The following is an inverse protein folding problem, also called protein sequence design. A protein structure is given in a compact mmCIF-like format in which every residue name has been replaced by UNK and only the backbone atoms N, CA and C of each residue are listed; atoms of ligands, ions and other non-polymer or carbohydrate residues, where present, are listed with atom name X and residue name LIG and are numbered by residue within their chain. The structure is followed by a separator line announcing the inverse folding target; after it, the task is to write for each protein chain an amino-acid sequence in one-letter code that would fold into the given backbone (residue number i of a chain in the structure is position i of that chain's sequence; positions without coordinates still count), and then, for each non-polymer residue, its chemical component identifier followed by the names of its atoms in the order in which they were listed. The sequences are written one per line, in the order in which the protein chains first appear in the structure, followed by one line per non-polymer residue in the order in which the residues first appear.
data_IF_390726270827
#
_entry.id   IF_390726270827
#
_cell.length_a   1.000
_cell.length_b   1.000
_cell.length_c   1.000
_cell.angle_alpha   90.00
_cell.angle_beta   90.00
_cell.angle_gamma   90.00
#
_symmetry.space_group_name_H-M   'P 1'
#
loop_
_entity.id
_entity.type
_entity.pdbx_description
1 polymer ?
#
# COMPACT_ATOMS: atom_id res chain seq x y z
N UNK A 1 -41.01 -29.94 4.77
CA UNK A 1 -39.48 -30.62 4.49
C UNK A 1 -39.54 -30.05 3.09
N UNK A 2 -38.63 -29.82 3.15
CA UNK A 2 -38.37 -28.85 1.60
C UNK A 2 -36.67 -29.29 1.20
N UNK A 3 -36.74 -30.22 0.21
CA UNK A 3 -35.09 -30.64 -0.52
C UNK A 3 -34.91 -29.52 -1.81
N UNK A 4 -33.98 -28.53 -0.91
CA UNK A 4 -33.08 -27.59 -2.35
C UNK A 4 -32.25 -28.86 -3.14
N UNK A 5 -32.49 -28.78 -4.59
CA UNK A 5 -31.54 -29.40 -5.13
C UNK A 5 -30.39 -28.78 -5.85
N UNK A 6 -29.03 -28.98 -5.58
CA UNK A 6 -28.18 -28.94 -5.90
C UNK A 6 -27.63 -28.88 -7.13
N UNK A 7 -27.75 -28.30 -8.43
CA UNK A 7 -27.16 -28.11 -9.52
C UNK A 7 -25.79 -28.27 -9.78
N UNK A 8 -24.94 -29.08 -9.76
CA UNK A 8 -23.72 -29.10 -10.51
C UNK A 8 -23.62 -28.78 -11.87
N UNK A 9 -22.92 -27.45 -11.92
CA UNK A 9 -22.37 -27.21 -13.38
C UNK A 9 -20.96 -27.79 -13.53
N UNK A 10 -20.98 -28.76 -14.48
CA UNK A 10 -19.63 -29.46 -15.11
C UNK A 10 -19.05 -28.43 -16.33
N UNK A 11 -17.86 -28.03 -15.99
CA UNK A 11 -17.08 -27.39 -16.74
C UNK A 11 -16.45 -28.34 -18.19
N UNK A 12 -16.41 -28.43 -18.88
CA UNK A 12 -15.73 -29.52 -20.03
C UNK A 12 -14.47 -29.26 -20.21
N UNK A 13 -12.98 -29.71 -20.17
CA UNK A 13 -12.11 -29.01 -20.51
C UNK A 13 -11.71 -29.58 -22.33
N UNK A 14 -11.50 -28.26 -22.59
CA UNK A 14 -11.31 -28.74 -24.49
C UNK A 14 -9.57 -27.22 -24.38
N UNK A 15 -8.51 -27.90 -25.09
CA UNK A 15 -7.99 -27.67 -26.39
C UNK A 15 -6.49 -27.01 -25.92
N UNK A 16 -5.26 -27.61 -25.96
CA UNK A 16 -4.02 -27.62 -26.28
C UNK A 16 -3.82 -26.56 -27.65
N UNK A 17 -2.51 -25.79 -27.29
CA UNK A 17 -1.89 -24.89 -28.34
C UNK A 17 -0.53 -25.25 -28.49
N UNK A 18 -0.62 -26.42 -28.78
CA UNK A 18 0.97 -26.41 -29.57
C UNK A 18 1.79 -24.96 -30.43
N UNK A 19 2.47 -24.33 -30.11
CA UNK A 19 2.78 -23.76 -30.50
C UNK A 19 4.67 -23.65 -30.96
N UNK A 20 4.93 -24.43 -32.11
CA UNK A 20 6.08 -24.27 -32.76
C UNK A 20 7.16 -22.66 -32.64
N UNK A 21 8.18 -24.02 -31.69
CA UNK A 21 10.19 -23.31 -31.65
C UNK A 21 10.54 -22.95 -33.52
N UNK A 22 10.59 -21.53 -33.21
CA UNK A 22 11.56 -20.49 -34.20
C UNK A 22 13.03 -21.06 -34.08
N UNK A 23 13.42 -21.14 -35.03
CA UNK A 23 15.02 -20.88 -34.81
C UNK A 23 16.07 -19.70 -34.06
N UNK A 24 16.77 -20.20 -33.19
CA UNK A 24 17.52 -19.29 -32.10
C UNK A 24 18.78 -18.59 -32.66
N UNK A 25 18.50 -17.92 -33.09
CA UNK A 25 19.74 -16.83 -33.79
C UNK A 25 21.07 -17.32 -33.31
N UNK A 26 22.51 -17.55 -34.20
CA UNK A 26 23.69 -17.59 -33.47
C UNK A 26 23.91 -16.51 -32.68
N UNK A 27 24.37 -16.67 -31.37
CA UNK A 27 24.97 -16.39 -30.86
C UNK A 27 26.32 -15.43 -30.70
N UNK A 28 26.84 -14.05 -31.13
CA UNK A 28 27.93 -13.60 -31.81
C UNK A 28 28.57 -13.20 -30.00
N UNK A 29 29.60 -14.08 -29.39
CA UNK A 29 30.45 -13.92 -28.47
C UNK A 29 30.84 -12.60 -28.88
N UNK A 30 30.72 -11.33 -28.36
CA UNK A 30 31.30 -10.17 -28.34
C UNK A 30 31.79 -10.20 -26.87
N UNK A 31 32.90 -10.35 -26.75
CA UNK A 31 34.41 -10.06 -25.62
C UNK A 31 33.87 -9.12 -24.99
N UNK A 32 32.86 -9.33 -24.10
CA UNK A 32 32.52 -8.49 -22.86
C UNK A 32 33.77 -8.11 -22.37
N UNK A 33 34.86 -7.51 -22.46
CA UNK A 33 35.91 -6.86 -21.53
C UNK A 33 35.31 -7.16 -19.89
N UNK A 34 36.13 -7.94 -19.35
CA UNK A 34 35.82 -8.20 -17.61
C UNK A 34 35.92 -6.77 -17.26
N UNK A 35 35.53 -6.10 -16.91
CA UNK A 35 35.43 -4.99 -16.18
C UNK A 35 35.97 -5.48 -14.91
N UNK A 36 37.04 -4.86 -14.48
CA UNK A 36 37.66 -5.04 -12.83
C UNK A 36 36.34 -4.97 -12.35
N UNK A 37 36.40 -5.86 -10.92
CA UNK A 37 35.28 -5.93 -10.31
C UNK A 37 35.54 -4.66 -9.29
N UNK A 38 33.99 -3.66 -9.23
CA UNK A 38 34.25 -2.95 -8.29
C UNK A 38 34.89 -2.86 -7.05
N UNK A 39 35.43 -2.08 -7.05
CA UNK A 39 36.69 -1.86 -5.22
C UNK A 39 35.66 -2.64 -4.46
N UNK A 40 35.93 -3.52 -3.67
CA UNK A 40 35.39 -4.39 -2.71
C UNK A 40 34.82 -3.30 -1.63
N UNK A 41 33.52 -3.42 -1.91
CA UNK A 41 32.57 -2.55 -0.66
C UNK A 41 31.58 -1.72 -1.71
N UNK A 42 31.37 -1.39 -2.88
CA UNK A 42 30.09 -1.00 -3.01
C UNK A 42 28.73 -1.82 -3.20
N UNK A 43 27.98 -1.21 -2.89
CA UNK A 43 26.28 -2.00 -3.30
C UNK A 43 25.50 -1.56 -3.49
N UNK A 44 24.78 -1.96 -3.97
CA UNK A 44 23.32 -1.32 -4.47
C UNK A 44 22.14 -1.97 -3.10
N UNK A 45 21.37 -0.78 -3.13
CA UNK A 45 20.66 -0.98 -1.78
C UNK A 45 19.07 -0.28 -1.86
N UNK A 46 17.87 -0.45 -2.14
CA UNK A 46 16.84 0.51 -2.24
C UNK A 46 16.78 1.16 -3.55
N UNK A 47 18.07 0.99 -4.21
CA UNK A 47 18.01 2.23 -5.82
C UNK A 47 18.79 2.88 -5.27
N UNK A 48 19.54 3.18 -4.06
CA UNK A 48 21.17 3.41 -3.90
C UNK A 48 22.22 2.98 -3.72
N UNK A 49 23.46 3.68 -4.62
CA UNK A 49 24.44 2.76 -4.56
C UNK A 49 25.25 3.19 -2.89
N UNK A 50 25.45 2.42 -2.44
CA UNK A 50 26.41 2.55 -1.15
C UNK A 50 27.76 2.30 -1.16
N UNK A 51 28.54 2.94 -0.71
CA UNK A 51 30.52 2.73 -0.74
C UNK A 51 30.77 2.91 0.77
N UNK A 52 31.49 2.37 1.11
CA UNK A 52 32.20 2.71 2.57
C UNK A 52 32.54 4.08 3.38
N UNK A 53 32.35 5.34 2.02
CA UNK A 53 32.76 6.80 1.81
C UNK A 53 31.59 7.57 1.49
N UNK A 54 30.47 6.63 1.25
CA UNK A 54 28.91 7.58 0.81
C UNK A 54 28.03 7.77 1.94
N UNK A 55 28.04 9.38 1.67
CA UNK A 55 27.12 10.10 2.61
C UNK A 55 25.48 8.68 2.67
N UNK A 56 24.77 9.23 3.73
CA UNK A 56 23.98 8.41 4.08
C UNK A 56 22.92 9.35 2.79
N UNK A 57 22.03 8.33 1.99
CA UNK A 57 21.31 8.93 0.80
C UNK A 57 19.83 9.93 1.14
N UNK A 58 19.65 9.65 2.52
CA UNK A 58 17.93 10.02 2.80
C UNK A 58 18.39 10.93 4.06
N UNK A 59 19.36 11.11 4.57
CA UNK A 59 19.56 11.80 6.05
C UNK A 59 19.74 13.26 5.49
N UNK A 60 18.82 13.89 5.93
CA UNK A 60 18.48 15.56 6.21
C UNK A 60 18.45 16.62 7.18
N UNK A 61 18.59 17.59 7.09
CA UNK A 61 18.15 18.09 8.31
C UNK A 61 17.33 19.52 7.68
N UNK A 62 16.86 20.06 6.83
CA UNK A 62 16.00 21.07 6.45
C UNK A 62 15.25 20.60 5.06
N UNK A 63 14.79 21.30 3.95
CA UNK A 63 13.70 21.17 2.87
C UNK A 63 14.87 21.14 1.75
N UNK A 64 15.76 22.12 1.98
CA UNK A 64 16.85 22.04 1.16
C UNK A 64 17.90 21.06 0.95
N UNK A 65 18.44 20.28 1.79
CA UNK A 65 19.38 19.11 1.74
C UNK A 65 18.59 17.94 0.78
N UNK A 66 17.15 17.99 0.29
CA UNK A 66 16.88 16.96 -0.43
C UNK A 66 16.66 17.34 -2.00
N UNK A 67 16.80 16.67 -2.84
CA UNK A 67 16.36 16.77 -4.22
C UNK A 67 15.93 15.29 -4.59
N UNK A 68 15.56 15.83 -6.40
CA UNK A 68 15.24 14.58 -6.63
C UNK A 68 15.96 14.36 -7.82
N UNK A 69 16.66 12.54 -7.97
CA UNK A 69 17.78 13.19 -8.90
C UNK A 69 17.40 11.57 -9.43
N UNK A 70 17.94 11.37 -10.76
CA UNK A 70 17.92 10.16 -11.56
C UNK A 70 19.50 9.23 -11.10
N UNK A 71 19.04 8.13 -10.16
CA UNK A 71 20.15 7.00 -9.93
C UNK A 71 20.42 6.58 -11.30
N UNK A 72 21.45 6.17 -10.95
CA UNK A 72 22.74 5.12 -12.21
C UNK A 72 21.78 3.91 -12.15
N UNK A 73 21.38 2.92 -13.20
CA UNK A 73 21.29 2.34 -13.20
C UNK A 73 22.02 0.27 -12.25
N UNK A 74 21.54 -0.30 -12.11
CA UNK A 74 22.25 -1.95 -11.45
C UNK A 74 23.03 -2.01 -12.38
N UNK A 75 22.64 -2.18 -13.11
CA UNK A 75 24.03 -2.71 -14.79
C UNK A 75 24.83 -1.77 -14.85
N UNK A 76 25.84 -0.81 -14.10
CA UNK A 76 26.54 0.10 -14.14
C UNK A 76 26.38 1.03 -14.86
N UNK A 77 25.50 0.91 -15.81
CA UNK A 77 25.16 2.01 -16.99
C UNK A 77 24.64 3.39 -16.30
N UNK A 78 25.40 3.73 -16.52
CA UNK A 78 25.51 5.74 -16.15
C UNK A 78 24.08 6.33 -16.55
N UNK A 79 22.97 5.60 -17.00
CA UNK A 79 22.26 5.81 -17.28
C UNK A 79 21.13 6.82 -16.45
N UNK A 80 20.23 8.10 -16.85
CA UNK A 80 19.61 8.34 -15.48
C UNK A 80 18.43 6.95 -15.52
N UNK A 81 18.11 6.91 -14.26
CA UNK A 81 17.14 5.72 -13.67
C UNK A 81 15.65 6.38 -13.89
N UNK A 82 14.86 5.69 -14.63
CA UNK A 82 13.46 6.01 -14.75
C UNK A 82 12.72 6.68 -13.61
N UNK A 83 13.05 7.04 -12.68
CA UNK A 83 12.34 6.79 -11.39
C UNK A 83 13.19 8.39 -10.60
N UNK A 84 12.52 9.16 -10.75
CA UNK A 84 13.53 10.03 -9.79
C UNK A 84 13.19 9.54 -8.33
N UNK A 85 14.45 9.50 -7.29
CA UNK A 85 14.35 9.10 -6.36
C UNK A 85 15.13 10.33 -5.16
N UNK A 86 13.95 10.51 -4.34
CA UNK A 86 14.14 11.64 -2.91
C UNK A 86 16.04 11.37 -2.78
N UNK A 87 16.30 12.27 -2.42
CA UNK A 87 18.32 12.25 -1.87
C UNK A 87 18.81 13.58 -1.45
N UNK A 88 19.58 13.47 -0.60
CA UNK A 88 20.51 14.62 -0.74
C UNK A 88 21.38 15.22 -1.33
N UNK A 89 21.20 16.52 -1.64
CA UNK A 89 22.49 17.42 -2.33
C UNK A 89 23.91 16.53 -2.14
N UNK A 90 24.08 16.76 -0.28
CA UNK A 90 25.75 15.85 -0.68
C UNK A 90 25.71 14.80 -0.80
N UNK A 91 24.50 13.50 -0.79
CA UNK A 91 24.77 11.80 -1.74
C UNK A 91 24.70 12.47 -3.37
N UNK A 92 23.79 13.17 -3.77
CA UNK A 92 24.18 13.32 -5.36
C UNK A 92 25.75 14.18 -5.84
N UNK A 93 26.01 15.19 -4.77
CA UNK A 93 27.60 15.56 -5.16
C UNK A 93 28.66 14.17 -5.08
N UNK A 94 28.61 13.37 -3.62
CA UNK A 94 29.37 12.47 -3.80
C UNK A 94 28.83 11.31 -5.23
N UNK A 95 27.71 10.97 -5.29
CA UNK A 95 27.68 10.00 -6.01
C UNK A 95 28.54 10.49 -7.51
N UNK A 96 28.13 11.77 -8.16
CA UNK A 96 28.08 12.23 -9.36
C UNK A 96 30.33 12.39 -9.48
N UNK A 97 30.22 12.67 -8.54
CA UNK A 97 32.44 12.73 -7.88
C UNK A 97 32.47 10.88 -8.51
N UNK A 98 31.65 10.13 -7.40
CA UNK A 98 32.33 8.68 -7.53
C UNK A 98 32.43 8.02 -9.39
N UNK A 99 31.10 8.16 -9.49
CA UNK A 99 31.17 8.15 -10.99
C UNK A 99 32.02 8.58 -11.66
N UNK A 100 31.89 10.05 -11.52
CA UNK A 100 32.96 10.38 -12.58
C UNK A 100 34.87 9.96 -12.59
N UNK A 101 34.73 9.10 -11.30
CA UNK A 101 36.09 8.81 -10.92
C UNK A 101 36.56 6.96 -11.85
N UNK A 102 34.91 6.58 -11.64
CA UNK A 102 35.09 4.97 -11.02
C UNK A 102 34.51 4.24 -12.42
N UNK A 103 35.11 5.02 -13.80
CA UNK A 103 34.37 4.42 -14.79
C UNK A 103 33.29 4.94 -15.86
N UNK A 104 32.40 5.41 -15.59
CA UNK A 104 31.71 6.21 -16.43
C UNK A 104 31.93 6.45 -17.60
N UNK A 105 33.14 7.20 -17.84
CA UNK A 105 33.40 8.13 -19.29
C UNK A 105 33.79 6.79 -20.37
N UNK A 106 33.94 5.11 -19.82
CA UNK A 106 34.36 4.41 -21.53
C UNK A 106 33.06 3.37 -21.53
N UNK A 107 31.43 3.65 -20.75
CA UNK A 107 30.68 2.57 -21.06
C UNK A 107 29.98 2.88 -21.70
N UNK A 108 29.81 2.27 -22.82
CA UNK A 108 28.67 2.98 -23.93
C UNK A 108 26.99 2.01 -23.79
N UNK A 109 26.26 2.95 -23.40
CA UNK A 109 25.17 2.47 -22.89
C UNK A 109 23.89 2.80 -23.67
N UNK A 110 23.45 1.42 -24.83
CA UNK A 110 22.05 1.21 -25.28
C UNK A 110 20.70 2.55 -24.89
N UNK A 111 21.21 3.40 -25.62
CA UNK A 111 19.71 4.66 -25.43
C UNK A 111 18.63 4.01 -24.81
N UNK A 112 17.61 4.00 -23.55
CA UNK A 112 16.32 3.70 -23.24
C UNK A 112 15.34 4.37 -23.95
N UNK A 113 14.03 3.78 -24.40
CA UNK A 113 13.42 4.30 -24.51
C UNK A 113 12.88 5.76 -23.56
N UNK A 114 12.54 7.31 -23.82
CA UNK A 114 12.39 7.56 -22.93
C UNK A 114 11.57 7.45 -21.62
N UNK A 115 11.49 7.73 -20.78
CA UNK A 115 10.23 7.58 -19.71
C UNK A 115 9.60 8.46 -19.40
N UNK A 116 8.40 7.63 -19.07
CA UNK A 116 6.87 9.13 -18.80
C UNK A 116 7.61 9.83 -17.65
N UNK A 117 7.38 10.99 -17.95
CA UNK A 117 7.27 12.27 -17.04
C UNK A 117 7.07 11.40 -15.71
N UNK A 118 8.09 11.63 -14.58
CA UNK A 118 6.67 11.45 -13.11
C UNK A 118 5.84 12.42 -12.72
N UNK A 119 5.13 12.36 -11.79
CA UNK A 119 4.20 13.01 -10.91
C UNK A 119 4.77 14.25 -10.67
N UNK A 120 4.17 15.03 -10.56
CA UNK A 120 4.69 16.60 -9.83
C UNK A 120 4.97 16.50 -8.58
N UNK A 121 3.98 15.34 -7.82
CA UNK A 121 4.88 15.13 -6.16
C UNK A 121 6.12 14.19 -6.02
N UNK A 122 6.34 13.61 -7.30
CA UNK A 122 7.32 12.61 -7.17
C UNK A 122 8.48 13.40 -7.62
N UNK A 123 8.30 14.61 -8.21
CA UNK A 123 9.75 15.65 -8.93
C UNK A 123 9.80 16.90 -7.36
N UNK A 124 8.97 16.59 -6.17
CA UNK A 124 9.33 17.66 -5.08
C UNK A 124 9.72 16.48 -3.92
N UNK A 125 11.54 16.54 -3.70
CA UNK A 125 11.54 15.82 -2.64
C UNK A 125 11.50 16.93 -1.16
N UNK A 126 10.84 16.72 0.01
CA UNK A 126 10.92 17.20 1.46
C UNK A 126 11.62 16.66 2.48
N UNK A 127 12.50 17.19 3.42
CA UNK A 127 12.56 16.53 4.41
C UNK A 127 11.55 16.40 5.49
N UNK A 128 11.22 14.57 6.22
CA UNK A 128 10.27 14.53 6.74
C UNK A 128 10.94 13.77 7.92
N UNK A 129 11.17 13.77 9.15
CA UNK A 129 11.50 13.65 10.45
C UNK A 129 12.95 12.96 10.40
N UNK A 130 13.89 13.77 9.65
CA UNK A 130 15.44 13.73 9.68
C UNK A 130 15.78 12.67 7.85
N UNK A 131 14.55 12.52 6.88
CA UNK A 131 14.61 11.96 5.76
C UNK A 131 14.22 12.46 4.95
N UNK A 132 14.75 12.18 3.85
CA UNK A 132 14.35 12.98 2.87
C UNK A 132 13.44 11.94 1.64
N UNK A 133 12.13 12.65 1.59
CA UNK A 133 10.69 11.90 0.98
C UNK A 133 10.43 12.29 -0.08
N UNK A 134 9.88 11.79 -1.02
CA UNK A 134 9.01 12.46 -1.91
C UNK A 134 7.45 13.25 -1.35
N UNK A 135 7.01 14.34 -2.25
CA UNK A 135 5.99 14.86 -1.55
C UNK A 135 4.90 14.14 -1.56
N UNK A 136 4.60 12.94 -2.31
CA UNK A 136 4.08 11.80 -2.82
C UNK A 136 3.60 10.83 -1.52
N UNK A 137 4.70 10.96 -0.50
CA UNK A 137 4.65 9.66 0.72
C UNK A 137 4.24 10.02 1.65
N UNK A 138 3.76 11.48 2.28
CA UNK A 138 3.11 11.91 2.94
C UNK A 138 1.59 12.40 3.02
N UNK A 139 1.02 11.67 1.99
CA UNK A 139 -0.46 11.05 1.87
C UNK A 139 -0.57 11.15 2.92
N UNK A 140 -2.08 11.25 4.01
CA UNK A 140 -2.33 10.38 4.33
C UNK A 140 -2.91 8.73 4.58
N UNK A 141 -2.44 8.46 4.90
CA UNK A 141 -2.62 6.65 4.72
C UNK A 141 -1.60 5.84 4.33
N UNK A 142 -0.35 6.55 4.23
CA UNK A 142 1.01 6.05 4.10
C UNK A 142 2.03 5.82 5.21
N UNK A 143 1.42 6.23 6.75
CA UNK A 143 2.29 6.06 7.76
C UNK A 143 2.69 4.78 8.60
N UNK A 144 3.65 4.25 7.96
CA UNK A 144 4.63 3.62 8.00
C UNK A 144 5.62 2.72 6.94
N UNK A 145 7.05 3.50 7.12
CA UNK A 145 7.59 2.39 5.93
C UNK A 145 7.74 1.28 5.82
N UNK A 146 7.55 0.91 4.57
CA UNK A 146 8.87 -0.21 3.45
C UNK A 146 8.81 0.42 2.29
N UNK A 147 9.72 0.55 1.64
CA UNK A 147 9.85 0.94 -0.10
C UNK A 147 9.14 0.02 -0.87
N UNK A 148 8.85 1.04 -2.07
CA UNK A 148 8.26 0.05 -3.11
C UNK A 148 8.33 -0.56 -4.27
N UNK A 149 8.01 -1.89 -4.29
CA UNK A 149 7.86 -2.68 -5.30
C UNK A 149 6.31 -3.60 -5.54
N UNK A 150 5.62 -2.94 -4.97
CA UNK A 150 4.12 -2.80 -5.62
C UNK A 150 3.63 -1.94 -6.76
N UNK A 151 3.31 -2.29 -7.81
CA UNK A 151 2.74 -1.73 -8.89
C UNK A 151 1.04 -1.27 -8.29
N UNK A 152 0.89 -0.32 -7.76
CA UNK A 152 -0.16 0.31 -7.66
C UNK A 152 -0.45 1.80 -8.22
N UNK A 153 -1.24 1.88 -9.34
CA UNK A 153 -1.18 3.43 -9.88
C UNK A 153 -2.37 4.20 -9.14
N UNK A 154 -1.86 5.25 -8.73
CA UNK A 154 -3.20 6.17 -8.30
C UNK A 154 -3.54 6.61 -9.96
N UNK A 155 -4.45 6.58 -9.85
CA UNK A 155 -5.21 7.14 -11.35
C UNK A 155 -4.83 8.71 -11.37
N UNK A 156 -4.68 8.92 -12.92
CA UNK A 156 -3.99 10.34 -13.06
C UNK A 156 -5.55 11.47 -13.23
N UNK A 157 -5.90 11.79 -12.01
CA UNK A 157 -6.81 13.23 -12.80
C UNK A 157 -6.21 14.19 -11.67
N UNK A 158 -6.62 15.07 -12.59
CA UNK A 158 -5.61 16.64 -12.56
C UNK A 158 -6.51 17.25 -10.81
N UNK A 159 -6.18 17.30 -9.90
CA UNK A 159 -6.05 18.29 -8.69
C UNK A 159 -5.85 17.36 -7.38
N UNK A 160 -4.61 17.55 -6.81
CA UNK A 160 -4.71 17.24 -5.92
C UNK A 160 -5.73 18.16 -4.39
N UNK A 161 -6.87 17.95 -4.25
CA UNK A 161 -7.70 19.06 -3.54
C UNK A 161 -6.88 18.67 -2.08
N UNK A 162 -5.70 19.82 -1.79
CA UNK A 162 -5.15 19.53 -0.68
C UNK A 162 -6.29 19.32 0.58
N UNK A 163 -7.54 19.95 0.40
CA UNK A 163 -8.41 20.36 0.99
C UNK A 163 -9.92 19.83 0.41
N UNK A 164 -9.95 18.57 -0.20
CA UNK A 164 -11.30 17.76 -0.34
C UNK A 164 -12.16 17.67 1.16
N UNK A 165 -12.81 18.69 1.22
CA UNK A 165 -14.15 18.69 2.45
C UNK A 165 -14.33 17.40 3.00
N UNK A 166 -14.13 17.01 4.35
CA UNK A 166 -14.28 15.72 4.78
C UNK A 166 -15.70 15.23 4.70
N UNK A 167 -15.90 14.12 4.26
CA UNK A 167 -16.92 13.47 3.83
C UNK A 167 -18.00 13.23 4.74
N UNK A 168 -18.94 13.67 4.96
CA UNK A 168 -19.84 14.10 6.00
C UNK A 168 -20.30 12.47 6.83
N UNK A 169 -19.72 11.58 6.75
CA UNK A 169 -19.82 9.84 7.28
C UNK A 169 -19.51 10.15 8.41
N UNK A 170 -20.34 9.60 9.07
CA UNK A 170 -19.46 8.99 10.84
C UNK A 170 -19.94 7.02 10.73
N UNK A 171 -18.93 6.86 11.30
CA UNK A 171 -18.16 5.57 11.35
C UNK A 171 -18.96 5.11 12.89
N UNK A 172 -19.96 4.35 13.30
CA UNK A 172 -20.61 3.96 14.61
C UNK A 172 -20.30 2.36 14.55
N UNK A 173 -20.21 2.08 16.16
CA UNK A 173 -20.03 0.76 16.28
C UNK A 173 -21.33 0.29 17.63
N UNK A 174 -21.93 -0.56 17.29
CA UNK A 174 -23.41 -0.75 18.32
C UNK A 174 -22.70 -1.64 19.09
N UNK A 175 -22.50 -2.64 18.65
CA UNK A 175 -22.23 -3.94 19.30
C UNK A 175 -20.68 -5.01 18.70
N UNK A 176 -19.92 -5.80 19.80
CA UNK A 176 -18.83 -6.24 19.57
C UNK A 176 -18.65 -7.56 20.30
N UNK A 177 -18.50 -8.54 19.44
CA UNK A 177 -18.03 -9.85 20.12
C UNK A 177 -17.11 -10.27 19.89
N UNK A 178 -16.19 -10.45 20.81
CA UNK A 178 -14.81 -11.74 20.23
C UNK A 178 -14.76 -13.06 20.73
N UNK A 179 -14.81 -13.87 19.54
CA UNK A 179 -14.94 -15.56 20.22
C UNK A 179 -13.74 -16.26 19.70
N UNK A 180 -13.28 -16.66 20.87
CA UNK A 180 -11.94 -17.71 20.50
C UNK A 180 -12.70 -18.84 19.43
N UNK A 181 -11.76 -19.05 18.67
CA UNK A 181 -11.65 -20.49 17.34
C UNK A 181 -10.90 -20.91 17.71
N UNK A 182 -11.13 -22.25 16.63
CA UNK A 182 -9.83 -23.18 17.13
C UNK A 182 -8.25 -22.64 16.38
N UNK A 183 -8.54 -21.77 15.50
CA UNK A 183 -7.12 -20.76 14.77
C UNK A 183 -7.42 -19.48 14.92
N UNK A 184 -7.60 -18.95 16.44
CA UNK A 184 -7.25 -17.64 16.82
C UNK A 184 -8.82 -17.37 17.15
N UNK A 185 -9.09 -15.75 17.27
CA UNK A 185 -10.29 -15.04 17.30
C UNK A 185 -11.02 -14.63 16.40
N UNK A 186 -12.10 -14.44 16.51
CA UNK A 186 -13.09 -13.89 15.28
C UNK A 186 -13.95 -12.61 16.38
N UNK A 187 -13.86 -11.43 15.70
CA UNK A 187 -14.65 -10.79 16.16
C UNK A 187 -15.60 -10.41 15.36
N UNK A 188 -16.55 -10.05 16.04
CA UNK A 188 -18.25 -9.91 15.41
C UNK A 188 -18.49 -8.64 15.72
N UNK A 189 -18.65 -7.22 14.64
CA UNK A 189 -19.43 -6.25 15.20
C UNK A 189 -20.66 -5.71 14.22
N UNK A 190 -21.37 -5.03 15.38
CA UNK A 190 -22.47 -4.16 14.43
C UNK A 190 -22.17 -2.97 13.92
N UNK A 191 -21.79 -2.69 12.83
CA UNK A 191 -21.32 -1.48 12.39
C UNK A 191 -22.46 -0.32 11.68
N UNK A 192 -22.43 0.94 12.11
CA UNK A 192 -23.18 1.91 11.10
C UNK A 192 -22.55 2.76 10.33
N UNK A 193 -22.73 2.74 9.05
CA UNK A 193 -22.41 4.10 8.34
C UNK A 193 -23.67 4.76 8.21
N UNK A 194 -23.19 6.00 9.23
CA UNK A 194 -24.22 7.34 9.08
C UNK A 194 -23.87 8.54 7.94
N UNK A 195 -24.40 8.81 7.07
CA UNK A 195 -24.36 9.65 5.96
C UNK A 195 -25.20 10.64 6.09
N UNK A 196 -24.85 12.11 6.55
CA UNK A 196 -25.21 13.20 6.80
C UNK A 196 -25.17 13.90 5.63
N UNK A 197 -24.87 13.57 4.38
CA UNK A 197 -24.82 14.07 3.13
C UNK A 197 -26.17 14.19 2.34
N UNK A 198 -26.20 15.17 2.11
CA UNK A 198 -27.90 15.36 1.27
C UNK A 198 -28.22 14.41 0.46
N UNK A 199 -27.44 13.80 0.49
CA UNK A 199 -28.09 13.02 -1.02
C UNK A 199 -26.97 11.62 -1.32
N UNK A 200 -26.97 10.23 -1.93
CA UNK A 200 -26.62 9.03 -1.08
C UNK A 200 -24.73 10.17 -1.84
N UNK A 201 -24.26 8.98 -1.35
CA UNK A 201 -22.53 8.69 -2.13
C UNK A 201 -22.28 7.37 -2.57
N UNK A 202 -21.36 7.81 -3.62
CA UNK A 202 -21.33 6.07 -4.77
C UNK A 202 -19.85 6.15 -4.29
N UNK A 203 -20.12 4.59 -3.04
CA UNK A 203 -18.26 3.88 -3.41
C UNK A 203 -18.57 2.89 -4.04
N UNK A 204 -17.20 2.98 -4.96
CA UNK A 204 -16.44 2.57 -5.58
C UNK A 204 -15.74 1.13 -4.97
N UNK A 205 -15.90 -0.22 -4.44
CA UNK A 205 -15.49 -1.00 -4.06
C UNK A 205 -14.94 -2.55 -4.39
N UNK A 206 -14.02 -2.89 -4.14
CA UNK A 206 -13.26 -4.13 -4.69
C UNK A 206 -14.82 -5.46 -4.57
N UNK A 207 -15.49 -5.23 -3.58
CA UNK A 207 -16.30 -6.70 -3.22
C UNK A 207 -17.73 -6.25 -2.75
N UNK A 208 -18.67 -5.11 -3.60
CA UNK A 208 -19.47 -4.62 -3.45
C UNK A 208 -20.14 -4.16 -1.68
N UNK A 209 -19.63 -4.32 -1.05
CA UNK A 209 -19.68 -3.24 0.65
C UNK A 209 -19.43 -1.93 0.23
N UNK A 210 -19.96 -1.07 1.26
CA UNK A 210 -19.67 0.02 1.17
C UNK A 210 -18.75 0.34 2.48
N UNK A 211 -18.38 -1.10 3.74
CA UNK A 211 -17.62 -1.30 4.35
C UNK A 211 -16.05 -2.16 3.96
N UNK A 212 -16.26 -2.03 3.02
CA UNK A 212 -14.97 -2.95 2.58
C UNK A 212 -13.42 -2.30 2.62
N UNK A 213 -13.83 -0.68 2.94
CA UNK A 213 -12.56 -0.06 3.74
C UNK A 213 -12.33 0.02 5.15
N UNK A 214 -13.03 -0.71 5.72
CA UNK A 214 -13.26 -0.75 7.21
C UNK A 214 -12.01 -1.81 7.54
N UNK A 215 -11.61 -1.60 8.86
CA UNK A 215 -10.49 -2.81 9.62
C UNK A 215 -11.41 -2.60 10.97
N UNK A 216 -11.23 -3.74 11.78
CA UNK A 216 -11.29 -3.96 13.28
C UNK A 216 -9.68 -3.90 13.63
N UNK A 217 -9.47 -2.66 15.12
CA UNK A 217 -7.97 -2.62 15.70
C UNK A 217 -8.30 -2.92 16.86
N UNK A 218 -7.46 -3.73 17.76
CA UNK A 218 -7.58 -4.21 19.62
C UNK A 218 -6.47 -3.86 19.54
N UNK A 219 -6.42 -3.25 20.41
CA UNK A 219 -5.79 -2.35 21.88
C UNK A 219 -5.49 -3.07 23.10
N UNK A 220 -4.11 -3.37 23.46
CA UNK A 220 -3.80 -3.43 24.98
C UNK A 220 -4.35 -2.66 26.41
N UNK A 221 -4.53 -2.51 27.41
CA UNK A 221 -5.23 -2.07 28.23
C UNK A 221 -4.37 -0.37 28.30
N UNK A 222 -2.51 -0.79 27.82
CA UNK A 222 -1.87 0.43 27.43
C UNK A 222 -2.19 1.08 26.00
N UNK A 223 -2.70 0.61 25.29
CA UNK A 223 -3.06 1.00 24.35
C UNK A 223 -2.38 0.96 22.78
N UNK A 224 -1.40 -0.26 23.34
CA UNK A 224 -0.45 -0.55 21.87
C UNK A 224 -1.35 -1.03 21.32
N UNK A 225 -1.59 -0.97 19.62
CA UNK A 225 -1.99 -2.11 19.10
C UNK A 225 -1.69 -3.62 19.11
N UNK A 226 -2.23 -4.47 19.39
CA UNK A 226 -1.87 -5.63 19.33
C UNK A 226 -2.38 -6.32 18.30
N UNK A 227 -3.50 -6.42 16.92
CA UNK A 227 -3.83 -6.51 15.97
C UNK A 227 -4.32 -5.85 15.36
N UNK A 228 -4.33 -5.41 13.76
CA UNK A 228 -5.43 -4.64 12.82
C UNK A 228 -5.76 -5.97 12.22
N UNK A 229 -7.18 -5.71 11.04
CA UNK A 229 -7.09 -6.95 10.69
C UNK A 229 -8.19 -6.05 9.58
N UNK A 230 -8.17 -5.93 8.24
CA UNK A 230 -9.42 -5.48 7.54
C UNK A 230 -10.24 -6.49 7.40
N UNK A 231 -11.63 -5.55 6.97
CA UNK A 231 -12.86 -6.50 6.64
C UNK A 231 -12.70 -6.99 4.60
N UNK A 232 -12.66 -8.33 4.93
CA UNK A 232 -12.14 -9.25 3.68
C UNK A 232 -13.26 -10.49 3.94
N UNK A 233 -14.26 -10.36 4.45
CA UNK A 233 -15.28 -11.58 4.94
C UNK A 233 -16.27 -11.56 3.45
N UNK A 234 -16.02 -11.11 2.47
CA UNK A 234 -16.51 -11.31 1.10
C UNK A 234 -15.89 -12.25 0.06
N UNK A 235 -16.46 -13.43 -0.50
CA UNK A 235 -16.46 -14.59 -1.57
C UNK A 235 -16.68 -13.99 -2.62
N UNK A 236 -16.62 -13.07 -3.33
CA UNK A 236 -16.45 -12.60 -4.51
C UNK A 236 -17.91 -12.34 -5.30
N UNK A 237 -18.10 -11.30 -6.57
CA UNK A 237 -16.79 -11.37 -7.32
C UNK A 237 -15.82 -9.72 -7.26
N UNK A 238 -14.54 -9.90 -7.10
CA UNK A 238 -13.40 -9.21 -7.13
C UNK A 238 -13.29 -8.04 -8.15
N UNK A 239 -13.66 -7.01 -7.80
CA UNK A 239 -13.45 -6.01 -8.83
C UNK A 239 -12.86 -4.91 -9.17
N UNK A 240 -11.28 -4.90 -9.85
CA UNK A 240 -10.06 -4.37 -9.59
C UNK A 240 -10.47 -2.35 -10.06
N UNK A 241 -11.85 -2.64 -11.09
CA UNK A 241 -11.89 -1.55 -11.30
C UNK A 241 -13.12 -0.74 -9.96
N UNK A 242 -13.44 -1.59 -9.01
CA UNK A 242 -14.60 -1.48 -8.08
C UNK A 242 -15.89 -1.51 -8.83
N UNK A 243 -16.72 -2.07 -8.05
CA UNK A 243 -18.49 -2.27 -7.95
C UNK A 243 -18.88 -0.94 -7.77
N UNK A 244 -19.75 0.27 -8.23
CA UNK A 244 -20.09 0.87 -7.57
C UNK A 244 -21.54 0.78 -6.43
N UNK A 245 -21.52 1.01 -5.39
CA UNK A 245 -22.38 0.87 -4.36
C UNK A 245 -22.55 2.36 -3.83
N UNK A 246 -24.37 2.23 -3.76
CA UNK A 246 -24.47 3.44 -2.93
C UNK A 246 -24.37 3.31 -1.58
N UNK A 247 -24.16 4.14 -0.77
CA UNK A 247 -24.68 4.57 0.99
C UNK A 247 -25.51 6.09 0.67
N UNK A 248 -26.75 4.70 1.33
CA UNK A 248 -27.96 5.46 1.03
C UNK A 248 -27.51 7.14 2.21
N UNK A 249 -28.21 8.13 2.39
CA UNK A 249 -28.84 8.91 2.97
C UNK A 249 -28.95 8.48 4.41
N UNK A 250 -28.79 8.99 6.01
CA UNK A 250 -28.73 7.99 6.94
C UNK A 250 -28.34 7.08 7.17
N UNK A 251 -29.21 5.93 7.96
CA UNK A 251 -28.33 5.04 8.37
C UNK A 251 -27.98 3.54 7.83
N UNK A 252 -26.90 2.86 7.73
CA UNK A 252 -26.59 1.92 6.72
C UNK A 252 -25.77 0.91 7.71
N UNK A 253 -26.57 -0.34 8.02
CA UNK A 253 -25.85 -0.80 9.30
C UNK A 253 -25.86 -2.33 8.70
N UNK A 254 -24.44 -2.80 9.38
CA UNK A 254 -23.96 -4.48 8.68
C UNK A 254 -23.85 -5.33 9.95
N UNK A 255 -23.60 -6.59 10.00
CA UNK A 255 -22.96 -7.05 10.88
C UNK A 255 -21.30 -7.30 9.99
N UNK A 256 -20.06 -6.85 10.47
CA UNK A 256 -18.98 -7.50 10.53
C UNK A 256 -18.21 -8.29 11.03
N UNK A 257 -17.82 -9.25 10.12
CA UNK A 257 -16.81 -10.63 10.96
C UNK A 257 -15.28 -10.59 10.30
N UNK A 258 -14.39 -10.29 11.07
CA UNK A 258 -13.14 -10.31 11.24
C UNK A 258 -12.56 -11.48 11.90
N UNK A 259 -12.11 -12.51 10.75
CA UNK A 259 -11.08 -13.50 11.48
C UNK A 259 -10.10 -12.97 11.76
N UNK A 260 -9.29 -12.99 12.98
CA UNK A 260 -7.65 -12.78 13.37
C UNK A 260 -7.08 -14.43 13.37
N UNK A 261 -6.44 -15.00 12.48
CA UNK A 261 -5.91 -15.94 12.58
C UNK A 261 -4.72 -15.76 12.53
N UNK A 262 -4.13 -16.95 13.65
CA UNK A 262 -3.48 -16.60 14.51
C UNK A 262 -2.68 -16.35 15.10
N UNK A 263 -3.81 -15.28 16.13
CA UNK A 263 -3.97 -14.06 16.84
C UNK A 263 -4.48 -15.02 17.87
N UNK A 264 -4.02 -14.91 19.25
CA UNK A 264 -4.50 -15.36 20.30
C UNK A 264 -3.93 -14.30 21.09
N UNK A 265 -4.15 -13.70 22.48
CA UNK A 265 -4.01 -12.89 23.79
C UNK A 265 -4.59 -13.31 24.92
N UNK A 266 -3.63 -13.83 25.98
CA UNK A 266 -3.75 -13.98 27.38
C UNK A 266 -4.59 -12.61 28.17
N UNK A 267 -4.53 -11.34 27.18
CA UNK A 267 -5.57 -10.36 28.23
C UNK A 267 -7.13 -10.86 27.66
N UNK A 268 -7.87 -10.36 28.84
CA UNK A 268 -8.89 -11.58 29.45
C UNK A 268 -10.13 -9.96 28.70
N UNK A 269 -9.27 -9.06 28.51
CA UNK A 269 -10.32 -7.16 27.95
C UNK A 269 -9.40 -6.72 27.13
N UNK A 270 -9.80 -6.36 25.86
CA UNK A 270 -9.59 -5.54 24.94
C UNK A 270 -9.99 -4.69 24.57
N UNK A 271 -8.99 -3.34 23.94
CA UNK A 271 -9.70 -2.24 23.59
C UNK A 271 -9.87 -2.70 21.72
N UNK A 272 -11.36 -2.37 21.32
CA UNK A 272 -11.93 -3.06 19.93
C UNK A 272 -11.96 -1.58 19.68
N UNK A 273 -12.07 -1.18 18.00
CA UNK A 273 -12.47 -0.39 17.89
C UNK A 273 -12.62 -0.52 15.75
N UNK A 274 -13.24 0.16 15.53
CA UNK A 274 -13.26 0.32 13.77
C UNK A 274 -12.82 1.57 12.96
N UNK A 275 -11.67 1.23 12.73
CA UNK A 275 -10.87 2.34 11.60
C UNK A 275 -11.33 1.93 10.12
N UNK A 276 -10.98 3.13 9.33
CA UNK A 276 -11.08 3.26 7.67
C UNK A 276 -12.12 4.40 6.67
N UNK A 277 -11.88 4.32 5.61
CA UNK A 277 -12.34 4.81 4.96
C UNK A 277 -13.70 4.68 3.98
N UNK A 278 -14.53 5.32 3.24
CA UNK A 278 -15.31 4.73 1.94
C UNK A 278 -14.58 4.62 0.76
N UNK A 279 -14.34 3.39 0.04
CA UNK A 279 -13.68 3.44 -0.94
C UNK A 279 -13.32 3.95 -2.10
N UNK A 280 -12.35 4.33 -2.42
CA UNK A 280 -12.28 5.39 -3.69
C UNK A 280 -13.39 6.52 -3.37
N UNK A 281 -13.14 7.14 -2.23
CA UNK A 281 -14.48 8.69 -2.06
C UNK A 281 -13.38 9.43 -1.49
N UNK A 282 -13.35 10.63 -2.31
CA UNK A 282 -12.55 11.94 -1.86
C UNK A 282 -12.73 12.59 -0.92
N UNK A 283 -11.76 12.49 0.25
CA UNK A 283 -11.80 12.99 1.51
C UNK A 283 -12.75 12.15 3.03
N UNK A 284 -13.16 10.98 2.59
CA UNK A 284 -13.61 9.84 3.56
C UNK A 284 -12.35 9.30 4.52
N UNK A 285 -10.95 9.81 4.33
CA UNK A 285 -10.27 9.03 5.28
C UNK A 285 -10.51 9.76 6.77
N UNK A 286 -9.86 8.32 7.34
CA UNK A 286 -9.96 8.61 8.98
C UNK A 286 -11.54 8.49 9.84
N UNK A 287 -12.04 7.65 9.27
CA UNK A 287 -13.31 7.55 9.73
C UNK A 287 -12.79 6.50 10.84
N UNK A 288 -13.42 7.11 12.47
CA UNK A 288 -13.27 5.90 13.06
C UNK A 288 -14.06 5.57 14.31
N UNK A 289 -14.88 4.50 14.52
CA UNK A 289 -15.66 4.38 15.80
C UNK A 289 -15.15 4.94 17.32
N UNK A 290 -16.06 4.76 17.97
CA UNK A 290 -15.83 4.73 19.72
C UNK A 290 -14.90 3.31 19.74
N UNK A 291 -13.93 3.45 20.85
CA UNK A 291 -13.35 2.67 21.48
C UNK A 291 -14.10 1.68 22.60
N UNK A 292 -14.07 0.78 22.50
CA UNK A 292 -15.00 -0.66 23.55
C UNK A 292 -14.14 -0.84 24.22
N UNK A 293 -14.02 -1.40 25.74
CA UNK A 293 -13.59 -2.32 26.21
C UNK A 293 -14.30 -3.90 25.94
N UNK A 294 -13.45 -4.80 25.60
CA UNK A 294 -14.56 -6.09 25.33
C UNK A 294 -13.86 -7.21 26.15
N UNK A 295 -14.38 -8.35 26.44
CA UNK A 295 -13.98 -9.14 27.41
C UNK A 295 -14.11 -10.54 26.44
N UNK A 296 -12.64 -11.41 26.15
CA UNK A 296 -12.27 -12.43 25.39
C UNK A 296 -13.35 -13.12 25.80
N UNK A 297 -14.39 -14.13 24.97
CA UNK A 297 -14.74 -15.00 25.19
C UNK A 297 -16.12 -14.63 26.19
N UNK A 298 -16.38 -13.60 26.40
CA UNK A 298 -17.61 -13.54 27.38
C UNK A 298 -18.84 -13.00 25.99
N UNK A 299 -20.21 -13.54 26.54
CA UNK A 299 -20.60 -12.92 24.64
C UNK A 299 -20.77 -11.31 25.19
N UNK A 300 -21.97 -10.77 24.01
CA UNK A 300 -21.55 -9.68 24.11
C UNK A 300 -21.49 -8.22 24.39
N UNK A 301 -20.81 -7.93 24.21
CA UNK A 301 -20.52 -6.24 24.83
C UNK A 301 -21.42 -5.23 23.51
N UNK A 302 -22.54 -5.01 24.44
CA UNK A 302 -23.36 -3.52 23.86
C UNK A 302 -22.72 -2.11 24.17
N UNK A 303 -22.98 -1.30 23.08
CA UNK A 303 -22.26 0.00 23.84
C UNK A 303 -23.58 1.06 24.65
N UNK A 304 -23.23 1.57 25.91
CA UNK A 304 -24.43 1.75 26.38
C UNK A 304 -25.36 2.78 26.51
#
# INVERSE_FOLDING_TARGET
MWKIAWIMVVFVQLAACSGRGGPRPPGGTADRATAESPASGTRWEDGYLLAPDSPDPLACATEADCTCAMLVAEDGCCQPSIWPAPQTRVYQEWLRRHLESEACRDVECPLGPPPAPPLPCQSKARCFDGYCSTACAQMPGNARGVSPSGFGGCPQDTSCPENAAPVPVALEVARIEIVPEEHGLQVRCQATLRSLASGPITVRTNFASVFDGVSVVLSGPDGAELKRQAYIHHQSPYSSDGVPVELAVGETTQELVFPLFDFTTELPVVRVRLEGDLPRVPGSAGLRSEELDVTVGAGTAAVP
#
